data_IF_980607532137
#
_entry.id   IF_980607532137
#
_cell.length_a   1.000
_cell.length_b   1.000
_cell.length_c   1.000
_cell.angle_alpha   90.00
_cell.angle_beta   90.00
_cell.angle_gamma   90.00
#
_symmetry.space_group_name_H-M   'P 1'
#
loop_
_entity.id
_entity.type
_entity.pdbx_description
1 polymer ?
#
# COMPACT_ATOMS: atom_id res chain seq x y z
N UNK A 1 -20.35 -22.22 -2.77
CA UNK A 1 -19.31 -21.79 -1.49
C UNK A 1 -19.45 -20.55 -2.05
N UNK A 2 -19.73 -19.40 -1.06
CA UNK A 2 -19.56 -18.51 -0.96
C UNK A 2 -17.90 -17.59 -0.89
N UNK A 3 -18.04 -16.52 -1.41
CA UNK A 3 -16.36 -15.84 -1.60
C UNK A 3 -15.72 -16.15 -0.09
N UNK A 4 -14.84 -15.89 0.03
CA UNK A 4 -13.63 -15.21 0.94
C UNK A 4 -13.80 -13.55 0.98
N UNK A 5 -13.50 -12.68 1.84
CA UNK A 5 -13.32 -11.47 1.78
C UNK A 5 -12.28 -11.15 0.29
N UNK A 6 -11.57 -11.57 1.03
CA UNK A 6 -10.26 -11.13 -0.25
C UNK A 6 -11.06 -11.64 -1.64
N UNK A 7 -11.53 -12.67 -2.43
CA UNK A 7 -12.19 -12.98 -3.75
C UNK A 7 -13.29 -11.72 -3.42
N UNK A 8 -13.87 -11.36 -2.61
CA UNK A 8 -15.37 -10.79 -2.64
C UNK A 8 -15.02 -8.93 -3.48
N UNK A 9 -13.80 -8.65 -2.53
CA UNK A 9 -13.21 -7.47 -2.76
C UNK A 9 -12.49 -7.27 -4.34
N UNK A 10 -11.86 -8.71 -4.30
CA UNK A 10 -11.04 -8.76 -5.34
C UNK A 10 -12.12 -9.05 -7.13
N UNK A 11 -13.19 -9.15 -6.69
CA UNK A 11 -14.09 -9.72 -7.47
C UNK A 11 -14.91 -8.33 -8.06
N UNK A 12 -15.06 -7.18 -6.66
CA UNK A 12 -15.94 -6.34 -6.93
C UNK A 12 -15.01 -5.19 -8.05
N UNK A 13 -13.88 -5.19 -7.26
CA UNK A 13 -12.44 -4.62 -8.24
C UNK A 13 -12.53 -4.93 -10.14
N UNK A 14 -12.39 -6.19 -10.05
CA UNK A 14 -12.08 -6.78 -11.50
C UNK A 14 -13.71 -6.83 -12.17
N UNK A 15 -14.92 -6.31 -11.75
CA UNK A 15 -16.26 -6.41 -12.23
C UNK A 15 -16.74 -7.73 -12.37
N UNK A 16 -16.50 -8.77 -12.40
CA UNK A 16 -16.79 -10.57 -12.80
C UNK A 16 -15.73 -11.12 -11.07
N UNK A 17 -16.54 -12.09 -10.35
CA UNK A 17 -16.70 -13.14 -10.07
C UNK A 17 -14.99 -13.64 -10.75
N UNK A 18 -14.41 -13.86 -9.00
CA UNK A 18 -12.91 -14.21 -9.42
C UNK A 18 -12.82 -15.35 -8.32
N UNK A 19 -11.45 -16.27 -8.18
CA UNK A 19 -11.44 -17.35 -7.28
C UNK A 19 -9.92 -17.85 -7.10
N UNK A 20 -9.50 -17.85 -5.89
CA UNK A 20 -8.11 -18.09 -5.51
C UNK A 20 -7.46 -19.21 -6.66
N UNK A 21 -6.40 -18.59 -6.87
CA UNK A 21 -5.54 -18.75 -8.56
C UNK A 21 -5.36 -17.89 -9.82
N UNK A 22 -6.50 -17.30 -9.83
CA UNK A 22 -7.05 -16.37 -10.63
C UNK A 22 -5.95 -15.68 -11.11
N UNK A 23 -5.53 -15.23 -11.89
CA UNK A 23 -4.74 -13.88 -12.64
C UNK A 23 -5.35 -12.51 -13.20
N UNK A 24 -5.59 -11.48 -12.32
CA UNK A 24 -6.30 -10.02 -12.49
C UNK A 24 -5.84 -9.10 -12.92
N UNK A 25 -6.05 -8.00 -13.40
CA UNK A 25 -6.14 -7.05 -13.74
C UNK A 25 -6.36 -5.95 -12.98
N UNK A 26 -7.06 -5.49 -11.79
CA UNK A 26 -7.63 -4.38 -10.93
C UNK A 26 -7.11 -3.28 -10.78
N UNK A 27 -8.22 -2.15 -11.18
CA UNK A 27 -7.80 -0.75 -10.35
C UNK A 27 -7.55 -0.73 -8.94
N UNK A 28 -6.09 0.33 -8.71
CA UNK A 28 -5.88 0.73 -7.36
C UNK A 28 -6.73 2.02 -7.01
N UNK A 29 -7.25 1.81 -5.62
CA UNK A 29 -7.76 2.99 -4.88
C UNK A 29 -6.57 3.68 -4.60
N UNK A 30 -5.48 3.29 -3.75
CA UNK A 30 -4.60 3.75 -3.45
C UNK A 30 -3.05 3.20 -3.44
N UNK A 31 -1.72 4.09 -3.91
CA UNK A 31 -0.80 3.30 -4.44
C UNK A 31 0.39 4.06 -3.54
N UNK A 32 1.01 3.50 -2.24
CA UNK A 32 1.57 4.41 -1.22
C UNK A 32 2.84 4.24 -1.62
N UNK A 33 3.77 5.50 -1.78
CA UNK A 33 5.10 5.89 -1.80
C UNK A 33 6.00 5.80 -0.60
N UNK A 34 6.91 5.33 0.23
CA UNK A 34 7.87 5.41 0.65
C UNK A 34 9.02 6.22 0.57
N UNK A 35 9.93 7.29 1.51
CA UNK A 35 10.58 8.03 0.82
C UNK A 35 12.02 6.80 0.70
N UNK A 36 12.42 5.84 1.03
CA UNK A 36 13.55 5.17 1.30
C UNK A 36 13.45 4.19 -0.46
N UNK A 37 12.17 4.07 -1.41
CA UNK A 37 11.75 3.24 -2.26
C UNK A 37 11.23 4.26 -3.32
N UNK A 38 10.80 5.38 -3.32
CA UNK A 38 9.87 6.46 -4.34
C UNK A 38 11.17 6.67 -5.16
N UNK A 39 12.15 7.05 -4.66
CA UNK A 39 13.17 7.42 -6.08
C UNK A 39 13.44 6.94 -7.03
N UNK A 40 13.29 5.35 -6.62
CA UNK A 40 13.47 3.86 -7.41
C UNK A 40 12.24 3.75 -7.88
N UNK A 41 11.01 4.21 -7.57
CA UNK A 41 9.71 4.28 -8.55
C UNK A 41 9.62 5.24 -9.41
N UNK A 42 10.25 6.38 -9.04
CA UNK A 42 10.52 7.82 -10.15
C UNK A 42 11.10 7.27 -10.97
N UNK A 43 12.53 6.64 -10.53
CA UNK A 43 13.42 6.43 -11.93
C UNK A 43 12.84 5.11 -13.15
N UNK A 44 12.38 4.14 -12.41
CA UNK A 44 11.36 3.44 -12.98
C UNK A 44 10.51 3.82 -13.84
N UNK A 45 9.49 4.75 -13.30
CA UNK A 45 8.49 5.02 -14.12
C UNK A 45 8.86 6.14 -15.36
N UNK A 46 9.89 7.07 -15.02
CA UNK A 46 10.56 7.69 -15.82
C UNK A 46 11.23 6.94 -17.13
N UNK A 47 12.43 6.57 -16.52
CA UNK A 47 13.51 5.84 -17.44
C UNK A 47 13.06 4.19 -18.25
N UNK A 48 12.20 3.57 -17.56
CA UNK A 48 12.30 2.21 -17.92
C UNK A 48 10.89 2.56 -18.38
N UNK A 49 9.46 2.71 -18.07
CA UNK A 49 8.02 2.74 -18.54
C UNK A 49 8.22 4.24 -19.16
N UNK A 50 9.23 4.57 -19.43
CA UNK A 50 8.63 6.25 -20.60
C UNK A 50 7.59 7.14 -20.41
N UNK A 51 6.43 6.88 -19.03
CA UNK A 51 5.77 7.61 -18.59
C UNK A 51 6.21 8.93 -17.35
N UNK A 52 5.75 10.32 -17.98
CA UNK A 52 6.23 11.16 -17.83
C UNK A 52 5.14 12.47 -16.40
N UNK A 53 3.88 11.55 -16.51
CA UNK A 53 2.56 11.92 -15.44
C UNK A 53 1.95 10.87 -14.94
N UNK A 54 1.40 11.21 -13.64
CA UNK A 54 1.16 9.65 -13.02
C UNK A 54 -0.45 9.45 -13.97
N UNK A 55 -1.43 8.62 -13.19
CA UNK A 55 -2.12 8.18 -14.17
C UNK A 55 -3.41 9.31 -13.05
N UNK A 56 -3.39 9.19 -11.83
CA UNK A 56 -3.92 10.23 -11.26
C UNK A 56 -3.28 10.47 -9.70
N UNK A 57 -3.51 11.65 -10.07
CA UNK A 57 -2.36 12.33 -8.59
C UNK A 57 -3.41 12.59 -7.29
N UNK A 58 -4.98 11.70 -6.72
CA UNK A 58 -5.33 11.73 -5.99
C UNK A 58 -4.91 10.63 -5.71
N UNK A 59 -4.79 9.61 -6.14
CA UNK A 59 -4.69 8.08 -6.09
C UNK A 59 -2.57 7.38 -5.83
N UNK A 60 -2.20 8.50 -5.20
CA UNK A 60 -1.18 8.62 -4.69
C UNK A 60 -0.66 9.18 -3.60
N UNK A 61 -0.49 8.08 -2.47
CA UNK A 61 -0.14 8.83 -1.16
C UNK A 61 1.75 8.91 -1.00
N UNK A 62 2.40 9.83 -0.49
CA UNK A 62 3.90 9.60 -0.48
C UNK A 62 4.37 10.00 0.79
N UNK A 63 4.77 9.21 1.57
CA UNK A 63 4.85 9.37 2.40
C UNK A 63 6.39 9.64 3.35
N UNK A 64 7.22 10.30 3.95
CA UNK A 64 8.37 10.67 3.98
C UNK A 64 8.25 10.21 5.87
N UNK A 65 8.79 8.48 6.03
CA UNK A 65 8.72 8.31 7.46
C UNK A 65 10.35 7.33 8.14
N UNK A 66 10.81 6.77 6.86
CA UNK A 66 11.57 5.63 7.43
C UNK A 66 12.90 6.63 7.96
N UNK A 67 13.48 7.65 7.31
CA UNK A 67 14.47 8.95 7.59
C UNK A 67 13.77 9.60 7.68
N UNK A 68 13.56 10.36 8.86
CA UNK A 68 12.78 11.37 9.53
C UNK A 68 13.65 11.83 10.67
N UNK A 69 14.28 12.84 10.66
CA UNK A 69 14.60 13.54 9.80
C UNK A 69 16.30 12.94 8.71
N UNK A 70 16.33 13.54 7.41
CA UNK A 70 17.65 12.86 6.79
C UNK A 70 18.69 12.74 7.80
N UNK A 71 19.36 11.69 7.92
CA UNK A 71 20.77 11.54 8.09
C UNK A 71 21.47 11.61 7.79
N UNK A 72 22.00 11.69 6.29
CA UNK A 72 23.01 12.24 5.49
C UNK A 72 22.92 13.30 4.19
N UNK A 73 23.49 13.53 3.43
CA UNK A 73 23.15 14.02 2.23
C UNK A 73 22.19 13.65 1.47
N UNK A 74 23.03 12.28 1.09
CA UNK A 74 22.37 11.46 0.65
C UNK A 74 20.76 11.18 0.39
N UNK A 75 20.45 11.18 1.91
CA UNK A 75 19.77 10.82 1.94
C UNK A 75 18.63 12.01 2.07
N UNK A 76 18.91 13.01 2.36
CA UNK A 76 18.29 14.79 2.02
C UNK A 76 17.91 14.97 0.31
N UNK A 77 19.68 14.56 -0.52
CA UNK A 77 18.88 14.66 -1.99
C UNK A 77 17.51 13.49 -2.26
N UNK A 78 17.46 12.60 -1.66
CA UNK A 78 16.44 11.43 -2.46
C UNK A 78 15.09 12.20 -2.20
N UNK A 79 14.86 12.37 -0.33
CA UNK A 79 13.53 13.53 -0.21
C UNK A 79 13.56 14.62 -0.89
N UNK A 80 14.69 14.89 -1.48
CA UNK A 80 14.50 16.57 -2.38
C UNK A 80 13.77 15.99 -3.74
N UNK A 81 14.37 15.28 -4.18
CA UNK A 81 13.58 14.41 -5.34
C UNK A 81 12.09 14.04 -5.12
N UNK A 82 11.82 13.69 -4.04
CA UNK A 82 10.66 13.09 -3.84
C UNK A 82 9.68 14.28 -3.53
N UNK A 83 10.07 15.24 -2.45
CA UNK A 83 9.21 16.68 -2.80
C UNK A 83 9.12 16.97 -4.16
N UNK A 84 10.43 17.33 -4.73
CA UNK A 84 9.65 18.46 -6.24
C UNK A 84 8.85 17.06 -7.09
N UNK A 85 9.10 16.18 -6.97
CA UNK A 85 8.24 15.11 -7.77
C UNK A 85 6.86 15.03 -7.55
N UNK A 86 6.47 15.38 -6.23
CA UNK A 86 5.12 15.58 -5.82
C UNK A 86 4.60 16.75 -6.30
N UNK A 87 5.33 17.29 -6.04
CA UNK A 87 5.15 18.95 -6.44
C UNK A 87 4.81 18.97 -7.93
N UNK A 88 5.83 18.16 -8.89
CA UNK A 88 5.13 18.30 -10.46
C UNK A 88 4.08 17.62 -10.50
N UNK A 89 3.76 16.66 -10.42
CA UNK A 89 3.07 15.38 -10.44
C UNK A 89 1.48 16.04 -9.76
N UNK A 90 1.51 17.40 -8.58
CA UNK A 90 0.43 17.42 -8.30
C UNK A 90 0.05 16.58 -7.44
N UNK A 91 0.58 15.68 -6.70
CA UNK A 91 0.15 14.77 -5.51
C UNK A 91 -0.10 15.59 -4.25
N UNK A 92 -1.68 15.59 -3.86
CA UNK A 92 -2.41 16.05 -2.73
C UNK A 92 -1.60 15.48 -1.87
N UNK A 93 -1.57 13.85 -1.62
CA UNK A 93 -1.48 13.06 -1.07
C UNK A 93 0.21 12.94 -0.32
N UNK A 94 0.65 13.81 -0.38
CA UNK A 94 2.23 14.06 0.16
C UNK A 94 2.47 14.71 1.47
N UNK A 95 3.09 13.37 2.65
CA UNK A 95 3.32 13.32 3.92
C UNK A 95 4.46 13.86 4.38
N UNK A 96 4.84 15.31 4.37
CA UNK A 96 6.51 15.04 4.43
C UNK A 96 6.82 14.72 6.15
N UNK A 97 8.01 14.66 6.72
CA UNK A 97 8.78 14.66 8.12
C UNK A 97 7.86 14.84 9.34
N UNK A 98 7.58 13.89 9.89
CA UNK A 98 7.24 14.58 11.77
C UNK A 98 5.31 13.86 10.83
N UNK A 99 4.97 13.73 9.97
CA UNK A 99 3.43 13.15 9.72
C UNK A 99 3.25 11.96 10.58
N UNK A 100 4.02 11.20 10.40
CA UNK A 100 3.98 9.90 11.36
C UNK A 100 3.98 8.58 10.19
N UNK A 101 3.91 7.40 10.87
CA UNK A 101 4.29 6.34 10.13
C UNK A 101 3.63 6.03 8.96
N UNK A 102 3.96 5.71 7.85
CA UNK A 102 3.12 5.76 6.44
C UNK A 102 1.77 4.52 6.87
N UNK A 103 1.76 3.05 7.29
CA UNK A 103 0.77 2.90 7.45
C UNK A 103 -0.08 3.51 8.24
N UNK A 104 -0.13 3.87 9.44
CA UNK A 104 -0.45 4.93 10.05
C UNK A 104 -1.64 5.85 9.59
N UNK A 105 -0.31 7.15 8.87
CA UNK A 105 -0.99 7.87 7.94
C UNK A 105 -1.64 7.64 7.23
N UNK A 106 -1.65 6.68 6.31
CA UNK A 106 -2.65 6.06 5.17
C UNK A 106 -4.12 5.87 6.10
N UNK A 107 -4.09 5.25 7.11
CA UNK A 107 -5.54 5.51 7.55
C UNK A 107 -6.22 5.92 8.29
N UNK A 108 -5.27 6.89 9.05
CA UNK A 108 -5.80 8.27 9.51
C UNK A 108 -6.39 8.83 8.80
N UNK A 109 -5.57 9.22 7.42
CA UNK A 109 -6.40 10.38 6.63
C UNK A 109 -7.10 9.32 5.37
N UNK A 110 -8.26 8.18 5.36
CA UNK A 110 -8.58 7.29 5.04
C UNK A 110 -8.10 7.11 3.86
N UNK A 111 -7.32 7.16 3.72
CA UNK A 111 -6.66 6.34 2.17
C UNK A 111 -6.64 5.12 1.80
N UNK A 112 -7.02 4.42 2.91
CA UNK A 112 -6.93 3.19 3.17
C UNK A 112 -8.40 2.73 3.88
N UNK A 113 -9.51 2.32 3.14
CA UNK A 113 -11.19 1.99 3.53
C UNK A 113 -11.29 0.37 3.48
N UNK A 114 -13.08 0.12 3.88
CA UNK A 114 -13.14 -1.14 3.14
C UNK A 114 -13.65 -1.38 2.09
N UNK A 115 -13.11 -2.43 1.39
CA UNK A 115 -13.35 -2.80 0.33
C UNK A 115 -12.54 -2.18 -1.00
N UNK A 116 -11.26 -1.77 -0.51
CA UNK A 116 -10.62 -0.97 -1.67
C UNK A 116 -9.17 -1.78 -1.84
N UNK A 117 -8.84 -1.78 -3.21
CA UNK A 117 -7.62 -1.83 -3.45
C UNK A 117 -6.82 -1.18 -2.98
N UNK A 118 -5.76 -1.35 -2.11
CA UNK A 118 -4.71 -0.68 -1.45
C UNK A 118 -3.31 -1.08 -1.44
N UNK A 119 -2.40 -0.53 -2.24
CA UNK A 119 -0.75 -1.03 -2.43
C UNK A 119 0.28 -0.25 -1.98
N UNK A 120 1.25 -0.52 -1.41
CA UNK A 120 2.22 0.34 -1.22
C UNK A 120 3.92 -0.29 -1.18
N UNK A 121 4.29 0.35 -1.28
CA UNK A 121 5.92 0.11 -1.36
C UNK A 121 6.37 -0.27 -0.19
N UNK A 122 6.23 -0.77 0.99
CA UNK A 122 6.08 -1.39 1.85
C UNK A 122 5.36 -2.40 2.26
N UNK A 123 6.47 -3.91 2.94
CA UNK A 123 6.22 -5.04 3.10
C UNK A 123 5.11 -5.15 4.25
N UNK A 124 4.77 -4.23 5.05
CA UNK A 124 3.69 -3.72 5.89
C UNK A 124 2.23 -3.04 5.41
N UNK A 125 2.23 -2.85 4.46
CA UNK A 125 0.61 -2.28 3.64
C UNK A 125 -0.44 -3.40 3.59
N UNK A 126 -0.11 -4.94 4.14
CA UNK A 126 -1.29 -5.68 4.92
C UNK A 126 -1.46 -4.65 5.71
N UNK A 127 -1.54 -4.16 6.52
CA UNK A 127 -1.99 -3.72 7.89
C UNK A 127 -3.42 -2.96 7.20
N UNK A 128 -3.62 -2.22 6.59
CA UNK A 128 -4.96 -2.17 5.57
C UNK A 128 -5.68 -3.03 5.94
N UNK A 129 -5.48 -4.33 5.76
CA UNK A 129 -6.75 -5.46 6.06
C UNK A 129 -7.40 -5.37 7.56
N UNK A 130 -6.55 -4.16 8.84
CA UNK A 130 -7.36 -3.94 9.46
C UNK A 130 -9.11 -3.17 9.28
N UNK A 131 -8.59 -2.41 8.40
CA UNK A 131 -10.27 -1.73 7.84
C UNK A 131 -10.89 -2.44 6.72
N UNK A 132 -10.23 -3.49 7.00
CA UNK A 132 -11.39 -4.64 5.66
C UNK A 132 -10.92 -4.21 4.02
N UNK A 133 -9.72 -3.20 4.17
CA UNK A 133 -9.37 -2.90 2.63
C UNK A 133 -8.25 -4.73 2.16
N UNK A 134 -8.00 -4.97 0.71
CA UNK A 134 -7.31 -5.47 0.66
C UNK A 134 -5.56 -4.92 0.38
N UNK A 135 -5.17 -4.93 1.01
CA UNK A 135 -3.71 -4.62 1.58
C UNK A 135 -2.81 -5.35 0.86
N UNK A 136 -1.54 -5.06 0.22
CA UNK A 136 -0.38 -5.00 0.12
C UNK A 136 0.59 -5.04 -0.32
N UNK A 137 1.87 -5.31 -0.10
CA UNK A 137 3.33 -4.32 -0.30
C UNK A 137 4.00 -5.18 -1.67
N UNK A 138 4.19 -4.19 -2.25
CA UNK A 138 4.66 -4.47 -3.94
C UNK A 138 6.29 -3.56 -4.19
N UNK A 139 6.62 -4.18 -4.52
CA UNK A 139 8.33 -3.68 -5.81
C UNK A 139 7.94 -2.07 -5.49
N UNK A 140 9.33 -1.51 -6.43
CA UNK A 140 9.67 -0.45 -7.27
C UNK A 140 8.98 -0.36 -8.40
N UNK A 141 8.80 -1.63 -9.36
CA UNK A 141 8.25 -1.82 -10.37
C UNK A 141 6.96 -1.83 -10.44
N UNK A 142 6.40 -2.79 -9.61
CA UNK A 142 4.63 -2.80 -9.07
C UNK A 142 4.02 -1.24 -9.20
N UNK A 143 4.84 -0.53 -8.06
CA UNK A 143 4.19 0.72 -7.87
C UNK A 143 4.28 1.59 -9.19
N UNK A 144 5.63 1.25 -9.56
CA UNK A 144 5.37 2.47 -10.93
C UNK A 144 4.73 2.35 -11.93
N UNK A 145 4.40 0.72 -12.24
CA UNK A 145 2.96 0.19 -13.07
C UNK A 145 1.87 0.79 -12.84
N UNK A 146 1.86 0.97 -11.11
CA UNK A 146 0.43 1.61 -10.61
C UNK A 146 0.28 3.09 -10.90
N UNK A 147 1.17 3.50 -10.57
CA UNK A 147 1.87 5.05 -10.42
C UNK A 147 1.20 5.67 -12.17
N UNK A 148 1.87 4.54 -13.05
CA UNK A 148 1.39 4.83 -14.55
C UNK A 148 0.39 4.52 -15.34
N UNK A 149 -0.55 3.87 -14.79
CA UNK A 149 -1.99 3.07 -15.13
C UNK A 149 -3.03 3.01 -14.48
N UNK A 150 -3.07 3.34 -13.18
CA UNK A 150 -3.90 3.46 -12.07
C UNK A 150 -4.15 1.48 -12.05
N UNK A 151 -3.43 0.64 -12.58
CA UNK A 151 -3.95 -0.33 -12.14
C UNK A 151 -2.75 -1.58 -11.61
N UNK A 152 -3.24 -2.27 -11.23
CA UNK A 152 -1.98 -3.94 -10.70
C UNK A 152 -2.62 -5.12 -10.93
N UNK A 153 -1.37 -6.11 -11.19
CA UNK A 153 -1.67 -7.54 -11.40
C UNK A 153 -1.79 -7.91 -10.65
N UNK A 154 -2.67 -9.26 -9.89
CA UNK A 154 -2.66 -9.93 -9.11
C UNK A 154 -3.05 -11.25 -9.03
N UNK A 155 -2.37 -11.88 -8.07
CA UNK A 155 -3.09 -13.65 -8.16
C UNK A 155 -3.98 -13.56 -7.07
N UNK A 156 -5.48 -14.07 -7.26
CA UNK A 156 -5.93 -14.31 -5.94
C UNK A 156 -5.59 -14.86 -5.08
N UNK A 157 -5.41 -14.75 -3.18
CA UNK A 157 -4.97 -15.38 -2.56
C UNK A 157 -5.46 -16.66 -2.46
N UNK A 158 -5.39 -17.75 -2.23
CA UNK A 158 -6.17 -18.69 -0.71
C UNK A 158 -6.28 -17.50 0.52
N UNK A 159 -7.11 -18.02 1.01
CA UNK A 159 -7.58 -17.79 2.83
C UNK A 159 -7.27 -18.62 3.73
N UNK A 160 -6.51 -18.54 4.39
CA UNK A 160 -6.64 -19.15 5.56
C UNK A 160 -7.53 -18.33 7.07
N UNK A 161 -8.84 -18.61 7.57
CA UNK A 161 -9.72 -17.84 8.68
C UNK A 161 -9.20 -18.45 9.72
N UNK A 162 -7.99 -17.51 10.40
CA UNK A 162 -8.39 -17.64 11.91
C UNK A 162 -9.57 -17.03 12.62
N UNK A 163 -10.31 -17.74 13.17
CA UNK A 163 -11.47 -17.55 14.19
C UNK A 163 -11.21 -17.41 15.69
N UNK A 164 -10.25 -16.43 16.27
CA UNK A 164 -10.36 -15.63 17.10
C UNK A 164 -12.04 -16.17 18.63
N UNK A 165 -11.76 -16.61 19.38
CA UNK A 165 -13.00 -16.54 20.26
C UNK A 165 -13.02 -16.03 21.96
N UNK A 166 -13.59 -15.35 22.61
CA UNK A 166 -13.45 -15.38 24.24
C UNK A 166 -12.62 -13.84 23.87
N UNK A 167 -12.45 -13.18 25.75
CA UNK A 167 -11.65 -12.15 25.42
C UNK A 167 -10.55 -11.89 26.29
N UNK A 168 -9.86 -11.14 25.97
CA UNK A 168 -8.14 -10.99 26.21
C UNK A 168 -8.28 -10.95 27.83
N UNK A 169 -7.60 -12.09 28.89
CA UNK A 169 -6.95 -11.90 30.07
C UNK A 169 -5.94 -10.54 30.48
N UNK A 170 -6.26 -10.05 31.40
CA UNK A 170 -5.88 -8.94 31.93
C UNK A 170 -4.27 -8.95 31.66
N UNK A 171 -3.98 -7.76 31.17
CA UNK A 171 -2.03 -7.85 30.61
C UNK A 171 -1.85 -8.43 28.68
N UNK A 172 -3.20 -9.24 28.52
CA UNK A 172 -3.06 -9.76 27.13
C UNK A 172 -3.40 -8.80 26.26
N UNK A 173 -2.86 -8.83 25.07
CA UNK A 173 -3.57 -7.70 24.24
C UNK A 173 -3.18 -8.60 22.51
N UNK A 174 -3.86 -7.74 22.04
CA UNK A 174 -3.81 -7.97 20.32
C UNK A 174 -2.47 -8.07 19.68
N UNK A 175 -0.90 -7.62 20.20
CA UNK A 175 0.17 -8.07 19.58
C UNK A 175 0.28 -9.36 20.48
N UNK A 176 -0.36 -9.58 21.28
CA UNK A 176 0.43 -11.56 22.06
C UNK A 176 -0.61 -12.53 21.07
N UNK A 177 -2.10 -11.82 20.80
CA UNK A 177 -2.28 -13.16 20.03
C UNK A 177 -1.95 -13.04 18.51
N UNK A 178 -1.54 -11.55 17.76
CA UNK A 178 -1.16 -12.12 16.67
C UNK A 178 0.64 -13.21 16.64
N UNK A 179 1.62 -12.69 17.72
CA UNK A 179 3.20 -13.58 17.95
C UNK A 179 2.17 -15.12 17.87
N UNK A 180 1.14 -15.31 18.72
CA UNK A 180 1.11 -16.38 19.14
C UNK A 180 0.40 -17.33 18.01
N UNK A 181 -0.19 -16.92 16.71
CA UNK A 181 -1.16 -17.07 15.52
C UNK A 181 0.42 -17.30 14.59
N UNK A 182 1.23 -16.62 14.51
CA UNK A 182 3.13 -16.69 14.07
C UNK A 182 3.38 -17.41 14.45
N UNK A 183 3.20 -18.55 15.57
CA UNK A 183 4.03 -19.96 15.87
C UNK A 183 2.99 -21.29 15.86
N UNK A 184 2.10 -21.05 15.28
CA UNK A 184 0.99 -22.17 15.64
C UNK A 184 0.76 -22.43 13.83
#
# INVERSE_FOLDING_TARGET
>A
MGLTLSEQIISHAAGREVHAGDLVVVPVDCAMGVDSITPSIIDVMRNELGVERVFDPDKIAIIIDHVAPAVNIATANAQAKVRRFAMEQGIRHFYDVGRGVCHQVMIEEGLAGPGQIVIGSDSHSTSYGAVGAFGCGMGATDIALAWATGHTWLKVPETICIRARGNFSAGVTAKDLTLWVEQA
#
